data_IF_394765763900
#
_entry.id   IF_394765763900
#
_cell.length_a   1.000
_cell.length_b   1.000
_cell.length_c   1.000
_cell.angle_alpha   90.00
_cell.angle_beta   90.00
_cell.angle_gamma   90.00
#
_symmetry.space_group_name_H-M   'P 1'
#
loop_
_entity.id
_entity.type
_entity.pdbx_description
1 polymer ?
#
# COMPACT_ATOMS: atom_id res chain seq x y z
N UNK A 1 1.58 18.08 -26.80
CA UNK A 1 1.41 18.97 -25.18
C UNK A 1 1.80 17.83 -24.41
N UNK A 2 3.21 17.79 -24.12
CA UNK A 2 3.34 16.40 -23.01
C UNK A 2 2.56 17.10 -21.92
N UNK A 3 1.42 16.05 -21.09
CA UNK A 3 1.52 15.73 -19.80
C UNK A 3 2.36 16.05 -18.95
N UNK A 4 2.97 17.26 -18.39
CA UNK A 4 3.58 17.31 -17.22
C UNK A 4 2.63 16.34 -15.93
N UNK A 5 3.43 15.84 -15.49
CA UNK A 5 3.27 14.80 -13.99
C UNK A 5 3.28 15.78 -12.73
N UNK A 6 2.40 16.27 -12.01
CA UNK A 6 2.91 16.58 -10.88
C UNK A 6 3.27 16.05 -9.79
N UNK A 7 4.28 15.83 -8.86
CA UNK A 7 4.67 15.20 -8.08
C UNK A 7 3.76 15.50 -6.83
N UNK A 8 3.19 14.30 -6.23
CA UNK A 8 2.45 14.48 -4.88
C UNK A 8 2.43 13.93 -4.06
N UNK A 9 4.00 13.78 -3.78
CA UNK A 9 4.71 12.60 -2.30
C UNK A 9 4.65 13.67 -1.06
N UNK A 10 5.10 14.53 -1.35
CA UNK A 10 4.91 15.72 -0.05
C UNK A 10 3.56 16.33 0.08
N UNK A 11 2.57 16.34 -1.00
CA UNK A 11 1.40 16.86 -0.29
C UNK A 11 0.72 16.58 0.93
N UNK A 12 0.36 17.37 1.39
CA UNK A 12 -0.49 17.41 2.82
C UNK A 12 -1.71 16.82 2.58
N UNK A 13 -2.58 17.46 2.18
CA UNK A 13 -3.73 16.82 1.10
C UNK A 13 -4.21 15.11 1.06
N UNK A 14 -2.84 14.38 0.18
CA UNK A 14 -2.89 13.51 -0.31
C UNK A 14 -2.15 12.65 0.90
N UNK A 15 -1.39 12.80 1.63
CA UNK A 15 -1.34 12.14 3.06
C UNK A 15 -2.22 12.15 4.15
N UNK A 16 -2.98 13.24 4.16
CA UNK A 16 -4.02 13.35 4.89
C UNK A 16 -4.92 12.55 4.94
N UNK A 17 -5.20 12.15 3.67
CA UNK A 17 -6.51 11.10 2.76
C UNK A 17 -6.15 9.63 3.38
N UNK A 18 -5.09 9.49 2.83
CA UNK A 18 -4.57 8.37 2.93
C UNK A 18 -4.73 7.95 4.21
N UNK A 19 -4.16 8.98 5.42
CA UNK A 19 -4.13 8.86 6.94
C UNK A 19 -5.40 7.99 7.29
N UNK A 20 -6.54 9.07 7.06
CA UNK A 20 -7.83 9.03 7.01
C UNK A 20 -8.91 7.31 6.67
N UNK A 21 -8.39 7.10 5.25
CA UNK A 21 -8.46 6.10 5.01
C UNK A 21 -8.07 4.69 5.83
N UNK A 22 -7.17 4.49 5.92
CA UNK A 22 -6.44 3.66 7.19
C UNK A 22 -6.97 3.95 8.63
N UNK A 23 -7.19 4.69 8.94
CA UNK A 23 -7.80 5.21 10.39
C UNK A 23 -9.35 4.40 10.05
N UNK A 24 -10.22 4.50 9.06
CA UNK A 24 -11.60 4.14 9.01
C UNK A 24 -10.92 2.65 8.53
N UNK A 25 -10.03 2.03 8.38
CA UNK A 25 -10.23 0.37 8.34
C UNK A 25 -9.77 0.13 9.66
N UNK A 26 -8.82 0.52 10.40
CA UNK A 26 -8.41 0.07 11.65
C UNK A 26 -9.85 0.21 12.45
N UNK A 27 -10.44 1.33 13.01
CA UNK A 27 -11.57 1.68 13.85
C UNK A 27 -13.01 0.85 13.02
N UNK A 28 -12.95 0.38 12.15
CA UNK A 28 -14.19 -0.75 11.62
C UNK A 28 -14.30 -1.92 12.14
N UNK A 29 -15.56 -1.32 13.03
CA UNK A 29 -15.61 -2.87 14.25
C UNK A 29 -16.34 -4.38 13.58
N UNK A 30 -16.96 -3.97 12.13
CA UNK A 30 -17.29 -4.73 11.30
C UNK A 30 -16.26 -5.82 10.88
N UNK A 31 -15.14 -5.37 10.28
CA UNK A 31 -13.74 -6.34 10.03
C UNK A 31 -12.65 -6.06 10.65
N UNK A 32 -12.61 -6.46 11.82
CA UNK A 32 -11.69 -6.33 12.66
C UNK A 32 -10.33 -6.87 12.47
N UNK A 33 -9.60 -6.38 12.47
CA UNK A 33 -8.34 -7.17 12.18
C UNK A 33 -8.18 -7.01 10.05
N UNK A 34 -8.75 -6.71 9.45
CA UNK A 34 -8.83 -6.18 8.30
C UNK A 34 -7.50 -5.61 7.54
N UNK A 35 -6.87 -4.19 8.66
CA UNK A 35 -5.87 -3.73 8.25
C UNK A 35 -4.36 -4.57 8.53
N UNK A 36 -4.40 -5.71 9.47
CA UNK A 36 -3.34 -6.77 9.44
C UNK A 36 -3.44 -7.63 8.81
N UNK A 37 -4.77 -7.87 8.42
CA UNK A 37 -4.65 -8.78 6.93
C UNK A 37 -3.96 -8.26 5.49
N UNK A 38 -4.47 -7.26 5.43
CA UNK A 38 -4.00 -6.24 4.22
C UNK A 38 -2.67 -5.87 4.42
N UNK A 39 -1.97 -5.81 5.50
CA UNK A 39 -0.28 -5.89 5.93
C UNK A 39 0.04 -7.19 5.92
N UNK A 40 -0.08 -8.12 6.30
CA UNK A 40 0.33 -8.87 5.68
C UNK A 40 0.26 -9.77 4.60
N UNK A 41 -0.66 -9.68 4.04
CA UNK A 41 -0.78 -9.91 2.50
C UNK A 41 0.06 -9.01 1.68
N UNK A 42 0.10 -8.04 2.01
CA UNK A 42 1.45 -7.23 0.75
C UNK A 42 2.38 -7.13 1.29
N UNK A 43 2.70 -8.14 2.55
CA UNK A 43 4.19 -9.11 2.95
C UNK A 43 4.68 -9.64 2.04
N UNK A 44 3.84 -10.16 1.58
CA UNK A 44 3.79 -12.01 1.08
C UNK A 44 3.86 -12.18 -0.66
N UNK A 45 3.57 -10.71 -0.99
CA UNK A 45 3.76 -10.56 -2.72
C UNK A 45 4.99 -9.57 -3.11
N UNK A 46 5.38 -9.63 -3.71
CA UNK A 46 6.21 -9.38 -4.68
C UNK A 46 6.26 -7.90 -5.23
N UNK A 47 7.40 -7.01 -4.67
CA UNK A 47 6.66 -5.38 -4.83
C UNK A 47 6.00 -4.84 -6.16
N UNK A 48 6.45 -5.59 -7.49
CA UNK A 48 5.92 -5.32 -8.52
C UNK A 48 4.48 -6.08 -9.06
N UNK A 49 4.28 -6.93 -7.65
CA UNK A 49 2.72 -7.31 -8.63
C UNK A 49 1.92 -6.34 -8.61
N UNK A 50 1.19 -6.59 -9.43
CA UNK A 50 0.09 -5.71 -9.29
C UNK A 50 -0.92 -6.27 -8.84
N UNK A 51 -1.66 -5.33 -7.74
CA UNK A 51 -2.92 -5.84 -7.04
C UNK A 51 -4.06 -4.69 -6.76
N UNK A 52 -5.29 -5.13 -7.08
CA UNK A 52 -6.37 -4.60 -6.61
C UNK A 52 -6.98 -4.54 -5.20
N UNK A 53 -6.73 -3.85 -4.60
CA UNK A 53 -7.69 -3.50 -3.39
C UNK A 53 -8.92 -2.24 -3.10
N UNK A 54 -10.02 -3.59 -2.80
CA UNK A 54 -11.23 -2.40 -2.54
C UNK A 54 -11.85 -2.13 -4.10
N UNK A 55 -11.77 -1.29 -4.29
CA UNK A 55 -12.22 -0.89 -6.09
C UNK A 55 -12.00 -1.37 -6.95
N UNK A 56 -12.86 -2.14 -7.94
CA UNK A 56 -11.74 -3.16 -8.73
C UNK A 56 -11.03 -2.17 -9.70
N UNK A 57 -11.23 -1.03 -10.07
CA UNK A 57 -11.14 -0.08 -10.76
C UNK A 57 -9.55 0.44 -10.63
N UNK A 58 -9.07 0.40 -9.45
CA UNK A 58 -7.92 0.60 -9.03
C UNK A 58 -6.99 -0.38 -8.44
N UNK A 59 -5.89 -0.63 -9.51
CA UNK A 59 -4.89 -1.18 -9.55
C UNK A 59 -3.35 -0.95 -9.31
N UNK A 60 -2.66 -1.07 -8.40
CA UNK A 60 -1.22 -0.68 -8.51
C UNK A 60 -0.55 -1.66 -7.94
N UNK A 61 1.02 -1.47 -7.76
CA UNK A 61 1.65 -2.17 -7.67
C UNK A 61 1.64 -2.70 -6.07
N UNK A 62 1.78 -4.11 -5.37
CA UNK A 62 2.49 -4.15 -3.95
C UNK A 62 3.04 -3.19 -3.36
N UNK A 63 4.13 -2.18 -3.82
CA UNK A 63 4.99 -1.44 -3.14
C UNK A 63 4.05 0.11 -3.24
N UNK A 64 3.49 0.58 -4.09
CA UNK A 64 2.48 1.36 -3.95
C UNK A 64 1.69 1.37 -3.22
N UNK A 65 0.68 0.05 -3.13
CA UNK A 65 -0.11 -0.06 -1.71
C UNK A 65 0.44 -0.37 -0.85
N UNK A 66 1.88 -0.55 -0.05
CA UNK A 66 2.57 -0.69 1.20
C UNK A 66 2.64 0.76 1.13
N UNK A 67 3.09 1.47 0.36
CA UNK A 67 3.75 3.07 0.60
C UNK A 67 2.67 3.66 1.60
N UNK A 68 1.27 3.79 0.64
CA UNK A 68 -0.03 4.29 0.96
C UNK A 68 -0.14 3.58 2.21
N UNK A 69 -0.32 2.34 2.52
CA UNK A 69 -0.74 2.15 4.12
C UNK A 69 0.44 2.41 5.02
N UNK A 70 1.47 2.81 4.87
CA UNK A 70 2.08 3.33 6.25
C UNK A 70 3.47 2.07 6.08
N UNK A 71 3.45 1.02 5.03
CA UNK A 71 4.71 0.24 5.41
C UNK A 71 5.95 0.64 4.54
N UNK A 72 6.78 1.67 4.99
CA UNK A 72 8.08 0.90 4.96
C UNK A 72 8.41 0.19 4.29
N UNK A 73 8.21 -0.51 2.79
CA UNK A 73 8.78 -1.93 2.77
C UNK A 73 10.19 -1.22 1.90
N UNK A 74 10.87 -0.94 3.24
CA UNK A 74 12.78 -0.75 3.40
C UNK A 74 13.35 -1.76 2.09
N UNK A 75 14.13 -0.98 1.49
CA UNK A 75 15.05 -2.36 0.60
C UNK A 75 15.87 -2.96 1.40
N UNK A 76 15.72 -3.60 2.61
CA UNK A 76 16.19 -4.43 3.34
C UNK A 76 15.20 -5.34 3.37
N UNK A 77 13.71 -5.11 3.76
CA UNK A 77 12.43 -6.04 4.34
C UNK A 77 12.33 -7.14 2.65
N UNK A 78 12.47 -5.96 1.71
CA UNK A 78 12.09 -6.77 0.21
C UNK A 78 13.49 -7.59 -0.08
N UNK A 79 14.36 -7.30 -0.23
CA UNK A 79 15.51 -8.31 0.34
C UNK A 79 15.59 -9.41 1.11
N UNK A 80 14.87 -9.51 2.16
CA UNK A 80 14.45 -10.79 3.39
C UNK A 80 12.96 -11.35 2.18
N UNK A 81 12.32 -10.61 1.49
CA UNK A 81 11.50 -11.48 0.95
C UNK A 81 12.15 -12.06 -0.14
N UNK A 82 12.90 -11.84 -0.90
CA UNK A 82 13.20 -12.38 -2.29
C UNK A 82 14.42 -13.72 -1.16
N UNK A 83 14.72 -13.60 -0.46
CA UNK A 83 15.45 -14.94 0.10
C UNK A 83 14.44 -16.37 0.57
N UNK A 84 13.48 -15.75 0.59
CA UNK A 84 12.32 -16.60 0.28
C UNK A 84 12.25 -17.71 -0.56
N UNK A 85 13.51 -18.35 -1.19
CA UNK A 85 13.72 -19.27 -2.47
C UNK A 85 12.53 -20.20 -1.37
N UNK A 86 11.86 -21.05 -2.17
CA UNK A 86 10.95 -22.31 -2.06
C UNK A 86 11.93 -23.59 -2.31
#
# INVERSE_FOLDING_TARGET
>A
MLHQFTDLSESRLVNGYASQIINAIQDDESMPGLYDDIYAMLQQVEPSRMVTLGQPSLTASAKWWGEFFGLSLSASDINELKEISL
#
